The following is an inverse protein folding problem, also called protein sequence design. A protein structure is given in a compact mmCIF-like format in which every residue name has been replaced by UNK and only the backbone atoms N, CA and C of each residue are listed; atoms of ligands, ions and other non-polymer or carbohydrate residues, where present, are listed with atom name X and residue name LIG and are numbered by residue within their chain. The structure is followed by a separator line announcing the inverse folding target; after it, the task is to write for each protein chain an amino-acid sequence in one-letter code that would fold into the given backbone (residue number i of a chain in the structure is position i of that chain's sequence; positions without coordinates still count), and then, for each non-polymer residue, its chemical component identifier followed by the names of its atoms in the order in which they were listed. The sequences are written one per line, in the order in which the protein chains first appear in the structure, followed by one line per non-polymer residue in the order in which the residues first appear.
data_IF_706035602272
#
_entry.id   IF_706035602272
#
_cell.length_a   1.000
_cell.length_b   1.000
_cell.length_c   1.000
_cell.angle_alpha   90.00
_cell.angle_beta   90.00
_cell.angle_gamma   90.00
#
_symmetry.space_group_name_H-M   'P 1'
#
loop_
_entity.id
_entity.type
_entity.pdbx_description
1 polymer ?
#
# COMPACT_ATOMS: atom_id res chain seq x y z
N UNK A 1 16.25 -41.15 -1.27
CA UNK A 1 14.66 -41.33 -2.12
C UNK A 1 14.20 -39.66 -2.50
N UNK A 2 14.29 -39.87 -3.75
CA UNK A 2 13.20 -38.52 -4.09
C UNK A 2 12.12 -38.79 -3.96
N UNK A 3 11.51 -37.41 -3.47
CA UNK A 3 9.96 -36.75 -4.38
C UNK A 3 9.84 -35.35 -3.54
N UNK A 4 10.22 -34.79 -4.79
CA UNK A 4 9.41 -34.25 -5.68
C UNK A 4 8.08 -33.12 -4.84
N UNK A 5 8.39 -31.67 -5.23
CA UNK A 5 7.81 -30.18 -4.66
C UNK A 5 6.53 -30.31 -6.02
N UNK A 6 5.07 -30.32 -5.29
CA UNK A 6 3.97 -30.22 -5.86
C UNK A 6 3.81 -28.55 -6.53
N UNK A 7 4.09 -27.60 -7.87
CA UNK A 7 3.53 -26.88 -7.67
C UNK A 7 2.09 -26.81 -8.61
N UNK A 8 1.12 -26.37 -7.50
CA UNK A 8 0.02 -25.64 -8.01
C UNK A 8 -0.36 -24.67 -8.39
N UNK A 9 -0.93 -25.07 -10.03
CA UNK A 9 -0.81 -23.78 -11.18
C UNK A 9 -2.69 -24.11 -11.10
N UNK A 10 -3.09 -22.45 -10.57
CA UNK A 10 -4.54 -21.84 -11.04
C UNK A 10 -4.74 -21.20 -11.79
N UNK A 11 -5.61 -22.01 -13.06
CA UNK A 11 -6.07 -21.91 -14.61
C UNK A 11 -7.07 -20.64 -14.62
N UNK A 12 -6.39 -19.20 -15.02
CA UNK A 12 -7.12 -18.75 -15.56
C UNK A 12 -8.46 -18.47 -16.43
N UNK A 13 -9.41 -18.38 -15.71
CA UNK A 13 -10.70 -18.49 -17.04
C UNK A 13 -10.69 -17.04 -17.54
N UNK A 14 -10.00 -17.12 -18.82
CA UNK A 14 -10.77 -15.65 -19.91
C UNK A 14 -12.50 -16.51 -20.11
N UNK A 15 -13.50 -15.54 -19.70
CA UNK A 15 -14.61 -14.76 -19.93
C UNK A 15 -14.87 -14.28 -20.65
N UNK A 16 -14.81 -13.83 -22.08
CA UNK A 16 -15.40 -13.28 -23.27
C UNK A 16 -16.86 -12.83 -22.95
N UNK A 17 -17.30 -11.71 -22.35
CA UNK A 17 -18.55 -10.77 -23.20
C UNK A 17 -18.56 -9.81 -24.55
N UNK A 18 -18.61 -9.36 -25.22
CA UNK A 18 -18.98 -9.08 -26.51
C UNK A 18 -19.96 -7.99 -26.24
N UNK A 19 -20.47 -7.09 -26.02
CA UNK A 19 -21.76 -6.75 -26.60
C UNK A 19 -21.96 -5.01 -27.31
N UNK A 20 -22.35 -4.92 -28.02
CA UNK A 20 -22.72 -3.88 -29.47
C UNK A 20 -22.87 -2.35 -28.48
N UNK A 21 -22.19 -1.69 -29.53
CA UNK A 21 -22.42 -0.59 -30.04
C UNK A 21 -24.44 0.20 -30.70
N UNK A 22 -24.37 1.57 -29.72
CA UNK A 22 -25.54 1.94 -31.07
C UNK A 22 -24.73 3.54 -30.40
N UNK A 23 -24.32 3.94 -31.90
CA UNK A 23 -24.41 5.64 -31.70
C UNK A 23 -26.33 6.28 -31.85
N UNK A 24 -26.73 7.16 -31.50
CA UNK A 24 -27.36 8.21 -32.26
C UNK A 24 -26.69 9.62 -31.80
N UNK A 25 -27.34 10.51 -32.68
CA UNK A 25 -26.90 11.50 -32.81
C UNK A 25 -28.16 12.32 -32.57
N UNK A 26 -28.04 13.21 -31.84
CA UNK A 26 -28.66 15.01 -32.42
C UNK A 26 -28.61 15.95 -30.30
N UNK A 27 -28.37 16.84 -31.26
CA UNK A 27 -28.40 18.43 -30.28
C UNK A 27 -27.95 18.70 -28.62
N UNK A 28 -27.24 19.24 -29.28
CA UNK A 28 -27.31 20.58 -28.00
C UNK A 28 -26.48 21.21 -26.52
N UNK A 29 -25.55 21.88 -26.68
CA UNK A 29 -24.75 22.28 -25.46
C UNK A 29 -25.60 22.85 -24.58
N UNK A 30 -25.50 22.63 -23.48
CA UNK A 30 -25.19 24.49 -22.25
C UNK A 30 -23.87 23.37 -21.73
N UNK A 31 -22.99 24.00 -21.81
CA UNK A 31 -21.84 24.07 -21.23
C UNK A 31 -21.89 24.27 -19.65
N UNK A 32 -22.04 22.84 -18.83
CA UNK A 32 -22.34 22.82 -17.38
C UNK A 32 -20.70 22.85 -17.11
N UNK A 33 -19.94 23.83 -16.85
CA UNK A 33 -19.09 24.16 -16.27
C UNK A 33 -19.14 23.02 -14.43
N UNK A 34 -18.52 21.87 -14.86
CA UNK A 34 -18.62 20.89 -13.79
C UNK A 34 -17.48 21.57 -12.95
N UNK A 35 -17.22 22.17 -11.60
CA UNK A 35 -16.53 22.77 -11.29
C UNK A 35 -15.08 21.21 -10.93
N UNK A 36 -13.98 21.24 -11.53
CA UNK A 36 -13.66 20.30 -11.52
C UNK A 36 -12.78 20.38 -9.77
N UNK A 37 -13.53 19.77 -8.84
CA UNK A 37 -13.47 19.46 -7.54
C UNK A 37 -12.06 18.74 -7.56
N UNK A 38 -10.90 19.99 -7.50
CA UNK A 38 -9.45 19.07 -7.50
C UNK A 38 -9.03 18.55 -6.47
N UNK A 39 -9.88 17.26 -6.21
CA UNK A 39 -9.41 16.54 -4.99
C UNK A 39 -7.75 17.30 -4.54
N UNK A 40 -8.16 17.94 -3.61
CA UNK A 40 -7.04 18.71 -2.41
C UNK A 40 -5.91 17.19 -2.14
N UNK A 41 -5.31 17.23 -1.68
CA UNK A 41 -3.83 16.13 -1.22
C UNK A 41 -4.56 15.72 -0.30
N UNK A 42 -5.30 14.86 -0.67
CA UNK A 42 -5.57 13.42 -0.06
C UNK A 42 -4.33 12.99 0.46
N UNK A 43 -4.11 13.67 2.20
CA UNK A 43 -3.09 13.56 3.06
C UNK A 43 -2.93 11.98 3.80
N UNK A 44 -2.69 11.23 2.10
CA UNK A 44 -2.89 9.52 2.01
C UNK A 44 -1.39 10.03 3.25
N UNK A 45 -1.53 8.66 4.37
CA UNK A 45 0.07 8.73 5.26
C UNK A 45 0.88 7.97 4.54
N UNK A 46 2.29 8.89 4.47
CA UNK A 46 2.68 8.21 3.87
C UNK A 46 3.39 6.63 3.64
N UNK A 47 4.02 6.59 3.15
CA UNK A 47 4.48 4.74 2.29
C UNK A 47 5.19 4.53 3.44
N UNK A 48 5.89 3.30 3.94
CA UNK A 48 6.84 2.61 4.70
C UNK A 48 8.04 2.85 3.59
N UNK A 49 8.01 2.87 2.99
CA UNK A 49 9.17 3.41 1.37
C UNK A 49 9.36 4.53 2.02
N UNK A 50 8.54 5.40 2.02
CA UNK A 50 8.68 6.83 1.85
C UNK A 50 9.55 7.50 3.55
N UNK A 51 8.94 6.83 4.12
CA UNK A 51 9.65 7.06 5.50
C UNK A 51 10.96 6.63 5.56
N UNK A 52 10.97 5.27 5.09
CA UNK A 52 12.62 4.55 4.94
C UNK A 52 13.44 5.86 3.83
N UNK A 53 13.14 6.34 3.25
CA UNK A 53 13.66 6.97 2.39
C UNK A 53 14.50 8.01 2.78
N UNK A 54 13.37 9.26 3.49
CA UNK A 54 13.57 10.14 4.17
C UNK A 54 14.70 9.81 5.29
N UNK A 55 14.66 8.93 6.01
CA UNK A 55 15.44 8.36 7.18
C UNK A 55 16.80 8.82 6.15
N UNK A 56 16.95 7.38 5.11
CA UNK A 56 18.45 7.43 4.86
C UNK A 56 18.90 8.23 4.10
N UNK A 57 17.71 9.46 3.53
CA UNK A 57 18.21 11.08 3.04
C UNK A 57 19.30 11.41 4.36
N UNK A 58 18.30 11.68 5.16
CA UNK A 58 18.65 12.40 6.61
C UNK A 58 20.35 11.83 6.74
N UNK A 59 20.56 10.23 6.32
CA UNK A 59 21.79 10.08 6.84
C UNK A 59 22.58 10.05 5.48
N UNK A 60 22.62 10.87 5.22
CA UNK A 60 23.20 11.50 3.73
C UNK A 60 23.77 10.46 2.57
N UNK A 61 23.28 9.63 2.45
CA UNK A 61 23.07 8.21 1.37
C UNK A 61 22.31 9.59 -0.11
N UNK A 62 23.12 8.77 -1.22
CA UNK A 62 22.48 9.28 -2.25
C UNK A 62 21.53 8.68 -2.86
N UNK A 63 20.49 9.10 -3.61
CA UNK A 63 19.23 8.44 -4.28
C UNK A 63 19.81 7.46 -5.23
N UNK A 64 20.58 6.96 -5.77
CA UNK A 64 21.12 5.80 -6.14
C UNK A 64 20.65 4.72 -5.15
N UNK A 65 22.05 4.71 -4.20
CA UNK A 65 21.94 3.90 -3.17
C UNK A 65 20.85 3.59 -2.70
N UNK A 66 19.71 4.64 -1.98
CA UNK A 66 18.36 4.37 -1.62
C UNK A 66 17.32 3.66 -2.50
N UNK A 67 17.62 3.70 -3.97
CA UNK A 67 17.26 3.25 -4.38
C UNK A 67 17.05 1.31 -4.71
N UNK A 68 18.54 1.95 -4.60
CA UNK A 68 19.41 0.13 -4.48
C UNK A 68 18.51 -0.59 -3.05
N UNK A 69 18.89 -0.09 -2.14
CA UNK A 69 18.31 -0.97 -0.59
C UNK A 69 17.09 -1.00 -1.36
N UNK A 70 15.97 0.44 -1.75
CA UNK A 70 14.95 -0.49 -1.67
C UNK A 70 14.19 -1.51 -2.73
N UNK A 71 14.76 -1.66 -3.49
CA UNK A 71 14.99 -2.77 -5.04
C UNK A 71 15.27 -3.86 -4.58
N UNK A 72 16.34 -4.39 -3.34
CA UNK A 72 16.97 -5.21 -2.76
C UNK A 72 15.80 -6.00 -2.11
N UNK A 73 14.58 -5.31 -1.47
CA UNK A 73 13.71 -6.02 -1.22
C UNK A 73 12.59 -6.76 -2.03
N UNK A 74 12.62 -7.97 -1.53
CA UNK A 74 11.17 -8.54 -3.14
C UNK A 74 10.00 -7.79 -2.73
N UNK A 75 9.21 -7.89 -3.76
CA UNK A 75 8.18 -7.02 -4.12
C UNK A 75 6.62 -7.73 -2.96
N UNK A 76 6.97 -8.45 -2.62
CA UNK A 76 5.89 -9.65 -1.75
C UNK A 76 6.53 -9.24 -0.35
N UNK A 77 7.38 -9.01 0.18
CA UNK A 77 8.11 -8.50 1.05
C UNK A 77 7.67 -7.09 1.64
N UNK A 78 7.68 -6.45 0.52
CA UNK A 78 7.47 -4.74 0.38
C UNK A 78 6.16 -4.75 0.60
N UNK A 79 5.11 -5.58 -0.07
CA UNK A 79 3.58 -5.23 0.67
C UNK A 79 3.13 -6.09 1.57
N UNK A 80 4.16 -6.93 2.42
CA UNK A 80 3.47 -7.16 3.28
C UNK A 80 3.93 -6.08 4.69
N UNK A 81 5.11 -5.09 4.01
CA UNK A 81 5.55 -4.32 5.11
C UNK A 81 4.49 -3.26 5.06
N UNK A 82 4.36 -2.62 3.84
CA UNK A 82 3.12 -1.65 3.59
C UNK A 82 1.50 -2.02 4.41
N UNK A 83 1.05 -3.34 4.51
CA UNK A 83 -0.31 -3.76 4.79
C UNK A 83 -0.11 -3.48 6.77
N UNK A 84 1.37 -4.24 6.91
CA UNK A 84 1.33 -4.14 8.23
C UNK A 84 1.89 -2.46 8.82
N UNK A 85 2.29 -1.79 8.06
CA UNK A 85 2.58 -0.10 8.57
C UNK A 85 1.77 0.60 8.57
N UNK A 86 0.82 0.48 7.76
CA UNK A 86 -0.67 1.20 7.53
C UNK A 86 -1.71 0.70 8.61
N UNK A 87 -1.56 -0.72 9.09
CA UNK A 87 -2.47 -0.91 10.26
C UNK A 87 -1.41 -0.48 11.70
N UNK A 88 -0.43 -0.03 11.33
CA UNK A 88 0.54 0.31 12.64
C UNK A 88 0.11 1.71 12.83
N UNK A 89 -0.12 2.22 11.91
CA UNK A 89 -0.29 3.94 11.58
C UNK A 89 -1.67 4.14 11.99
N UNK A 90 -2.95 3.47 11.91
CA UNK A 90 -4.11 3.51 12.07
C UNK A 90 -3.89 3.32 13.57
N UNK A 91 -3.33 2.53 13.89
CA UNK A 91 -3.05 2.04 15.37
C UNK A 91 -3.13 3.28 16.08
N UNK A 92 -1.58 3.58 15.65
CA UNK A 92 -1.16 4.96 16.12
C UNK A 92 -2.10 5.70 16.40
N UNK A 93 -2.89 6.41 15.12
CA UNK A 93 -3.53 7.56 15.18
C UNK A 93 -4.98 7.48 16.05
N UNK A 94 -5.63 6.15 16.57
CA UNK A 94 -6.27 5.86 17.35
C UNK A 94 -5.95 6.17 18.89
N UNK A 95 -4.59 5.89 18.99
CA UNK A 95 -4.04 6.22 20.07
C UNK A 95 -3.49 7.50 20.34
N UNK A 96 -3.54 8.56 19.55
CA UNK A 96 -2.30 9.61 19.24
C UNK A 96 -0.95 9.65 19.41
N UNK A 97 -0.16 8.47 19.08
CA UNK A 97 1.34 8.28 19.28
C UNK A 97 1.59 8.82 17.55
N UNK A 98 2.87 9.00 17.66
CA UNK A 98 3.80 9.21 16.49
C UNK A 98 4.12 8.04 16.12
N UNK A 99 3.97 7.48 14.69
CA UNK A 99 4.03 6.16 13.98
C UNK A 99 5.68 6.29 13.73
N UNK A 100 6.64 7.69 13.25
CA UNK A 100 7.64 7.53 12.60
C UNK A 100 8.67 7.70 14.28
N UNK A 101 8.38 7.87 15.42
CA UNK A 101 9.09 8.00 16.64
C UNK A 101 8.52 7.07 17.90
N UNK A 102 7.43 5.82 17.69
CA UNK A 102 7.00 5.18 18.97
C UNK A 102 7.92 4.81 20.41
N UNK A 103 7.72 4.70 21.11
CA UNK A 103 8.43 3.92 22.36
C UNK A 103 8.37 2.38 22.13
N UNK A 104 9.06 1.77 22.98
CA UNK A 104 8.93 0.32 22.87
C UNK A 104 7.50 0.05 23.78
N UNK A 105 7.48 0.50 25.01
CA UNK A 105 6.34 -0.47 25.37
C UNK A 105 5.31 0.22 23.81
N UNK A 106 4.55 1.26 23.27
CA UNK A 106 3.94 1.51 22.20
C UNK A 106 3.60 0.59 21.08
N UNK A 107 5.13 0.19 21.13
CA UNK A 107 5.06 -0.80 19.64
C UNK A 107 4.84 -1.97 20.21
N UNK A 108 5.28 -2.70 21.95
CA UNK A 108 4.46 -3.68 22.09
C UNK A 108 2.84 -4.10 22.27
N UNK A 109 2.34 -2.77 22.88
CA UNK A 109 1.42 -3.07 23.06
C UNK A 109 0.22 -2.67 21.72
N UNK A 110 1.07 -2.49 20.62
CA UNK A 110 0.50 -2.96 19.49
C UNK A 110 0.44 -4.51 19.03
N UNK A 111 1.60 -4.40 19.21
CA UNK A 111 2.07 -5.95 18.97
C UNK A 111 1.08 -7.23 19.69
N UNK A 112 1.05 -6.86 20.94
CA UNK A 112 0.17 -7.66 22.12
C UNK A 112 -0.95 -7.66 21.56
N UNK A 113 -2.06 -6.12 20.91
CA UNK A 113 -3.41 -6.24 20.30
C UNK A 113 -3.39 -6.97 19.38
N UNK A 114 -2.36 -7.21 18.03
CA UNK A 114 -2.18 -7.96 17.20
C UNK A 114 -2.35 -9.28 17.34
N UNK A 115 -1.59 -10.01 18.27
CA UNK A 115 -1.85 -11.02 19.03
C UNK A 115 -3.25 -11.77 19.59
N UNK A 116 -3.86 -10.54 20.69
CA UNK A 116 -4.74 -10.98 20.86
C UNK A 116 -6.93 -11.15 20.05
N UNK A 117 -6.05 -10.31 18.79
CA UNK A 117 -7.09 -10.55 17.53
C UNK A 117 -6.39 -11.50 16.34
N UNK A 118 -5.95 -12.32 17.05
CA UNK A 118 -5.38 -13.56 15.91
C UNK A 118 -4.86 -13.03 14.57
N UNK A 119 -4.14 -12.21 15.05
CA UNK A 119 -3.26 -11.96 13.36
C UNK A 119 -2.27 -12.28 13.79
N UNK A 120 -1.86 -12.91 14.57
CA UNK A 120 -0.22 -13.63 14.50
C UNK A 120 -0.86 -15.11 14.28
N UNK A 121 0.17 -16.06 13.14
CA UNK A 121 0.16 -17.34 12.80
C UNK A 121 -0.17 -18.03 14.03
#
# INVERSE_FOLDING_TARGET
MLVSSTTDMVRGSEGSVHRATVEDTNIGHPAVSRPNSTSGPSMAQPSHMEIERQRLRSEHLSEKVITTIQAARRPSTNRIYQVTWSSFCCWCSRSQFNPTSPSVAQLLDFLQEGLNKGLSP
#
